data_IF_665364536601
#
_entry.id   IF_665364536601
#
_cell.length_a   1.000
_cell.length_b   1.000
_cell.length_c   1.000
_cell.angle_alpha   90.00
_cell.angle_beta   90.00
_cell.angle_gamma   90.00
#
_symmetry.space_group_name_H-M   'P 1'
#
loop_
_entity.id
_entity.type
_entity.pdbx_description
1 polymer ?
#
# COMPACT_ATOMS: atom_id res chain seq x y z
N UNK A 1 17.25 -4.05 -4.41
CA UNK A 1 16.10 -4.05 -3.38
C UNK A 1 15.97 -3.67 -2.77
N UNK A 2 14.83 -2.64 -2.31
CA UNK A 2 14.25 -1.91 -1.78
C UNK A 2 14.07 -2.44 -0.04
N UNK A 3 14.09 -2.28 0.86
CA UNK A 3 13.88 -2.85 2.05
C UNK A 3 12.56 -2.52 2.43
N UNK A 4 11.87 -3.62 2.32
CA UNK A 4 10.12 -2.88 2.08
C UNK A 4 9.46 -3.21 3.67
N UNK A 5 10.94 -3.81 4.80
CA UNK A 5 10.78 -3.48 6.13
C UNK A 5 10.34 -2.62 6.79
N UNK A 6 11.10 -1.55 6.25
CA UNK A 6 10.78 -0.10 7.16
C UNK A 6 9.63 0.43 7.13
N UNK A 7 8.81 -0.15 6.18
CA UNK A 7 7.08 0.19 5.83
C UNK A 7 6.35 -0.34 7.08
N UNK A 8 6.87 -1.80 7.67
CA UNK A 8 6.44 -1.89 8.91
C UNK A 8 6.33 -0.90 9.94
N UNK A 9 7.55 0.18 10.21
CA UNK A 9 7.04 0.87 11.11
C UNK A 9 5.75 2.19 10.98
N UNK A 10 5.41 2.01 9.69
CA UNK A 10 4.28 3.12 9.74
C UNK A 10 3.24 3.00 10.09
N UNK A 11 2.47 1.93 9.89
CA UNK A 11 1.23 0.98 10.14
C UNK A 11 0.84 1.52 11.50
N UNK A 12 2.38 0.91 12.62
CA UNK A 12 2.15 1.02 14.15
C UNK A 12 1.67 2.45 14.47
N UNK A 13 2.01 3.56 13.95
CA UNK A 13 1.96 4.64 14.36
C UNK A 13 1.03 5.53 13.47
N UNK A 14 0.32 4.58 12.28
CA UNK A 14 -0.71 5.17 11.87
C UNK A 14 -2.18 5.62 12.31
N UNK A 15 -3.18 6.53 12.35
CA UNK A 15 -4.11 6.37 12.69
C UNK A 15 -5.21 5.11 12.37
N UNK A 16 -6.24 4.97 12.61
CA UNK A 16 -7.35 3.25 12.23
C UNK A 16 -7.66 3.98 10.95
N UNK A 17 -7.11 2.96 9.94
CA UNK A 17 -7.31 3.46 8.65
C UNK A 17 -8.37 2.31 7.91
N UNK A 18 -9.27 2.24 7.27
CA UNK A 18 -10.01 1.27 6.70
C UNK A 18 -9.64 0.72 5.45
N UNK A 19 -8.69 0.99 4.91
CA UNK A 19 -7.46 0.92 4.06
C UNK A 19 -5.94 1.45 3.66
N UNK A 20 -5.30 0.33 2.69
CA UNK A 20 -3.96 1.07 2.66
C UNK A 20 -4.01 1.05 0.94
N UNK A 21 -3.27 2.31 0.68
CA UNK A 21 -3.19 2.23 -0.72
C UNK A 21 -1.80 2.61 -0.64
N UNK A 22 -0.96 1.19 -1.83
CA UNK A 22 0.50 0.50 -1.40
C UNK A 22 0.49 0.83 -3.24
N UNK A 23 2.03 1.45 -3.49
CA UNK A 23 2.11 1.16 -4.37
C UNK A 23 2.53 -0.86 -4.92
N UNK A 24 3.04 -0.89 -6.33
CA UNK A 24 3.03 -2.13 -6.38
C UNK A 24 4.51 -2.76 -5.57
N UNK A 25 5.83 -2.21 -5.53
CA UNK A 25 6.78 -2.42 -4.95
C UNK A 25 6.28 -2.50 -3.42
N UNK A 26 5.08 -2.71 -2.61
CA UNK A 26 4.63 -3.10 -1.85
C UNK A 26 4.10 -4.26 -1.46
N UNK A 27 3.71 -4.86 -2.92
CA UNK A 27 3.20 -6.31 -2.81
C UNK A 27 3.95 -7.05 -2.14
N UNK A 28 3.38 -7.52 -0.88
CA UNK A 28 4.48 -8.75 -0.33
C UNK A 28 3.15 -9.56 0.59
N UNK A 29 3.38 -10.78 0.64
CA UNK A 29 2.34 -11.32 0.98
C UNK A 29 2.07 -11.48 2.75
N UNK A 30 3.20 -11.22 3.37
CA UNK A 30 3.34 -10.76 4.86
C UNK A 30 2.61 -9.17 5.31
N UNK A 31 3.19 -8.19 4.35
CA UNK A 31 2.51 -7.12 4.08
C UNK A 31 1.05 -7.17 3.94
N UNK A 32 0.37 -7.58 3.18
CA UNK A 32 -1.01 -7.78 3.14
C UNK A 32 -1.74 -8.95 4.54
N UNK A 33 -1.07 -9.61 5.05
CA UNK A 33 -1.32 -10.30 5.93
C UNK A 33 -1.61 -9.49 7.33
N UNK A 34 -0.40 -8.85 7.24
CA UNK A 34 -0.52 -7.91 8.63
C UNK A 34 -1.35 -6.65 8.59
N UNK A 35 -1.57 -6.11 7.23
CA UNK A 35 -2.59 -5.58 7.18
C UNK A 35 -4.03 -5.77 7.28
N UNK A 36 -4.29 -7.36 7.16
CA UNK A 36 -5.09 -7.99 7.03
C UNK A 36 -5.88 -8.27 8.73
N UNK A 37 -4.86 -8.67 9.31
CA UNK A 37 -5.32 -8.54 10.74
C UNK A 37 -5.21 -7.28 12.05
N UNK A 38 -4.99 -6.10 10.84
CA UNK A 38 -5.55 -4.76 11.57
C UNK A 38 -6.26 -4.66 11.42
N UNK A 39 -7.59 -5.12 10.33
CA UNK A 39 -8.22 -4.79 9.67
C UNK A 39 -8.95 -3.79 8.43
N UNK A 40 -7.59 -3.50 8.18
CA UNK A 40 -6.99 -2.97 6.97
C UNK A 40 -6.96 -3.55 5.73
N UNK A 41 -7.82 -2.53 4.44
CA UNK A 41 -7.76 -3.41 3.48
C UNK A 41 -6.74 -3.12 2.29
N UNK A 42 -6.03 -3.94 1.94
CA UNK A 42 -4.96 -3.33 1.50
C UNK A 42 -5.53 -3.18 -0.16
N UNK A 43 -5.10 -2.00 -0.49
CA UNK A 43 -5.32 -1.56 -2.31
C UNK A 43 -3.35 -1.45 -2.89
N UNK A 44 -3.42 -2.72 -2.79
CA UNK A 44 -2.01 -2.51 -3.38
C UNK A 44 -1.77 -3.55 -4.91
N UNK A 45 -1.46 -2.80 -6.25
CA UNK A 45 -1.64 -3.72 -7.09
C UNK A 45 -0.61 -4.78 -7.25
N UNK A 46 -1.00 -6.10 -7.65
CA UNK A 46 -0.03 -7.05 -8.24
C UNK A 46 1.28 -7.11 -9.03
N UNK A 47 2.29 -7.64 -8.30
CA UNK A 47 3.57 -7.37 -8.95
C UNK A 47 3.32 -8.67 -10.44
N UNK A 48 3.83 -7.96 -11.57
CA UNK A 48 3.36 -8.77 -12.82
C UNK A 48 4.05 -10.41 -12.98
N UNK A 49 5.01 -10.60 -11.84
CA UNK A 49 5.38 -11.89 -12.13
C UNK A 49 4.42 -12.77 -11.35
N UNK A 50 3.57 -12.37 -10.60
CA UNK A 50 3.11 -13.07 -9.00
C UNK A 50 2.18 -14.06 -9.61
N UNK A 51 2.57 -15.42 -9.66
CA UNK A 51 1.25 -16.75 -9.86
C UNK A 51 0.23 -16.57 -9.39
N UNK A 52 -0.18 -15.85 -8.14
CA UNK A 52 -1.49 -15.74 -7.80
C UNK A 52 -2.15 -14.47 -7.60
N UNK A 53 -2.27 -13.28 -8.92
CA UNK A 53 -2.24 -11.74 -8.35
C UNK A 53 -3.53 -11.87 -7.56
N UNK A 54 -3.28 -11.27 -6.72
CA UNK A 54 -4.45 -10.52 -5.51
C UNK A 54 -4.80 -9.38 -6.15
N UNK A 55 -6.61 -9.46 -5.80
CA UNK A 55 -7.48 -8.64 -6.38
C UNK A 55 -7.33 -7.49 -5.17
N UNK A 56 -7.36 -6.42 -5.61
CA UNK A 56 -7.11 -4.97 -5.79
C UNK A 56 -8.23 -4.00 -6.16
N UNK A 57 -8.79 -3.10 -5.59
CA UNK A 57 -9.57 -1.90 -5.95
C UNK A 57 -9.04 -0.99 -6.55
N UNK A 58 -9.06 -1.18 -7.99
CA UNK A 58 -8.49 0.02 -9.21
C UNK A 58 -9.16 1.75 -8.80
N UNK A 59 -10.50 1.82 -8.01
CA UNK A 59 -11.08 2.88 -8.41
C UNK A 59 -10.73 3.60 -7.27
N UNK A 60 -10.42 3.25 -6.10
CA UNK A 60 -8.80 4.06 -4.74
C UNK A 60 -8.01 4.37 -5.54
N UNK A 61 -7.38 3.19 -5.99
CA UNK A 61 -5.82 3.23 -6.33
C UNK A 61 -5.95 4.05 -7.69
N UNK A 62 -7.05 4.60 -8.75
CA UNK A 62 -7.09 5.45 -9.19
C UNK A 62 -6.24 7.32 -8.78
N UNK A 63 -6.99 7.00 -7.55
CA UNK A 63 -6.92 8.62 -7.07
C UNK A 63 -5.13 8.58 -6.25
N UNK A 64 -4.56 7.75 -6.09
CA UNK A 64 -2.95 7.90 -6.15
C UNK A 64 -2.15 9.22 -6.23
N UNK A 65 -2.78 9.79 -7.36
CA UNK A 65 -2.37 11.03 -8.05
C UNK A 65 -2.50 12.08 -6.71
N UNK A 66 -3.33 12.30 -6.26
CA UNK A 66 -3.76 13.19 -5.31
C UNK A 66 -2.55 13.05 -4.14
N UNK A 67 -2.38 12.09 -3.54
CA UNK A 67 -1.23 11.74 -2.32
C UNK A 67 -0.37 12.46 -3.07
N UNK A 68 0.58 11.72 -4.66
CA UNK A 68 1.57 12.16 -4.93
C UNK A 68 1.68 13.47 -5.24
N UNK A 69 0.59 14.20 -5.72
CA UNK A 69 0.64 15.89 -6.02
C UNK A 69 0.74 17.03 -4.92
N UNK A 70 0.07 16.24 -3.71
CA UNK A 70 0.39 16.45 -2.49
C UNK A 70 1.58 16.65 -1.46
N UNK A 71 2.16 15.73 -2.14
CA UNK A 71 3.69 15.04 -1.31
C UNK A 71 4.57 15.92 -2.52
N UNK A 72 4.59 16.42 -4.04
CA UNK A 72 5.07 16.85 -4.63
C UNK A 72 4.82 18.47 -4.57
N UNK A 73 3.91 19.02 -3.72
CA UNK A 73 3.86 20.50 -3.08
C UNK A 73 4.12 20.73 -1.74
N UNK A 74 4.79 19.52 -1.51
CA UNK A 74 5.23 19.76 0.24
C UNK A 74 7.04 19.69 -0.43
N UNK A 75 7.32 19.38 -1.79
CA UNK A 75 8.81 19.80 -1.93
C UNK A 75 9.10 21.03 -2.44
N UNK A 76 8.30 22.03 -2.80
CA UNK A 76 8.05 23.13 -3.35
C UNK A 76 8.19 23.81 -2.38
#
# INVERSE_FOLDING_TARGET
MADIRGALVLPRHLPPAKRFLGDKAYDADWLRYELHNRGIRPCIPPRKKRRKPARYNKRPYQKRHRIENAFGRLQD
#
